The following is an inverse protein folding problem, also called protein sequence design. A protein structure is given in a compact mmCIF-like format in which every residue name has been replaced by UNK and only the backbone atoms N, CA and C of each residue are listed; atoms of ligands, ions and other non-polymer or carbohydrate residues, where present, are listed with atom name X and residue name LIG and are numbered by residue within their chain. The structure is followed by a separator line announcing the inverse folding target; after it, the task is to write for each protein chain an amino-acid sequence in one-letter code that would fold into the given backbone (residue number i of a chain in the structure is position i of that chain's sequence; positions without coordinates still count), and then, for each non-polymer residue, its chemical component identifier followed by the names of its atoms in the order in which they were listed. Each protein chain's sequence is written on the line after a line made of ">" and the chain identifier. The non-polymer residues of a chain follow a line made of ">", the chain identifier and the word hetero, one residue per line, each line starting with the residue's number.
data_IF_130332674828
#
_entry.id   IF_130332674828
#
_cell.length_a   1.000
_cell.length_b   1.000
_cell.length_c   1.000
_cell.angle_alpha   90.00
_cell.angle_beta   90.00
_cell.angle_gamma   90.00
#
_symmetry.space_group_name_H-M   'P 1'
#
loop_
_entity.id
_entity.type
_entity.pdbx_description
1 polymer ?
#
# COMPACT_ATOMS: atom_id res chain seq x y z
N UNK A 1 -11.88 -36.37 -15.55
CA UNK A 1 -10.89 -36.00 -15.93
C UNK A 1 -10.40 -34.67 -15.22
N UNK A 2 -10.03 -34.99 -14.13
CA UNK A 2 -8.95 -35.32 -13.30
C UNK A 2 -7.57 -34.87 -13.85
N UNK A 3 -6.79 -33.99 -13.63
CA UNK A 3 -5.15 -33.72 -12.95
C UNK A 3 -5.04 -32.69 -11.86
N UNK A 4 -5.07 -32.94 -10.84
CA UNK A 4 -4.25 -32.44 -9.82
C UNK A 4 -2.80 -32.74 -10.61
N UNK A 5 -1.74 -31.30 -10.60
CA UNK A 5 -0.52 -31.25 -10.63
C UNK A 5 -0.04 -29.92 -10.53
N UNK A 6 0.25 -29.37 -8.89
CA UNK A 6 1.56 -28.49 -9.13
C UNK A 6 1.89 -28.90 -7.38
N UNK A 7 3.13 -29.46 -7.62
CA UNK A 7 3.70 -29.70 -6.51
C UNK A 7 4.40 -28.48 -6.33
N UNK A 8 4.88 -27.85 -4.85
CA UNK A 8 4.66 -26.76 -4.58
C UNK A 8 5.48 -27.22 -3.31
N UNK A 9 7.25 -27.22 -3.10
CA UNK A 9 7.93 -28.08 -2.14
C UNK A 9 7.46 -27.52 -0.72
N UNK A 10 7.92 -28.17 0.60
CA UNK A 10 7.02 -27.89 1.81
C UNK A 10 7.79 -26.23 2.19
N UNK A 11 7.61 -25.40 2.09
CA UNK A 11 7.62 -24.35 2.86
C UNK A 11 6.14 -23.47 2.99
N UNK A 12 5.45 -23.93 4.55
CA UNK A 12 4.13 -23.66 4.74
C UNK A 12 4.08 -21.94 4.88
N UNK A 13 3.25 -21.57 3.76
CA UNK A 13 3.01 -20.24 3.79
C UNK A 13 1.51 -19.82 4.86
N UNK A 14 2.00 -19.77 5.47
CA UNK A 14 1.22 -19.18 6.97
C UNK A 14 1.98 -17.42 6.86
N UNK A 15 1.08 -17.16 6.17
CA UNK A 15 1.25 -15.64 6.31
C UNK A 15 -0.42 -15.43 6.31
N UNK A 16 -0.47 -14.39 7.44
CA UNK A 16 -1.70 -14.09 7.40
C UNK A 16 -2.32 -13.06 6.23
N UNK A 17 -3.65 -13.72 5.71
CA UNK A 17 -4.40 -13.28 4.63
C UNK A 17 -4.90 -11.35 4.77
N UNK A 18 -4.64 -10.75 3.37
CA UNK A 18 -5.41 -9.14 3.96
C UNK A 18 -6.54 -9.34 4.49
N UNK A 19 -7.00 -8.44 5.23
CA UNK A 19 -8.39 -8.10 5.98
C UNK A 19 -8.76 -7.00 5.49
N UNK A 20 -9.99 -7.03 5.00
CA UNK A 20 -10.59 -5.92 4.40
C UNK A 20 -10.63 -5.03 5.47
N UNK A 21 -10.71 -3.46 5.20
CA UNK A 21 -10.99 -2.25 5.96
C UNK A 21 -12.28 -2.46 6.19
N UNK A 22 -12.73 -1.90 7.01
CA UNK A 22 -14.08 -1.46 7.80
C UNK A 22 -14.37 -0.29 6.76
N UNK A 23 -15.68 0.57 6.27
CA UNK A 23 -15.84 1.58 5.76
C UNK A 23 -15.48 2.76 6.88
N UNK A 24 -15.04 2.66 8.40
CA UNK A 24 -14.92 3.98 9.12
C UNK A 24 -13.05 4.01 8.67
N UNK A 25 -12.30 2.70 8.97
CA UNK A 25 -11.17 3.13 8.38
C UNK A 25 -10.85 3.41 7.20
N UNK A 26 -11.24 2.97 6.20
CA UNK A 26 -11.29 3.77 4.96
C UNK A 26 -11.46 4.98 4.94
N UNK A 27 -12.92 5.78 5.60
CA UNK A 27 -12.84 7.00 5.97
C UNK A 27 -11.95 7.71 6.68
N UNK A 28 -11.52 7.16 7.57
CA UNK A 28 -10.16 7.95 8.63
C UNK A 28 -8.95 7.65 7.65
N UNK A 29 -9.03 6.68 6.82
CA UNK A 29 -7.52 6.96 5.55
C UNK A 29 -7.85 8.42 4.76
N UNK A 30 -8.90 8.36 3.83
CA UNK A 30 -9.18 9.41 3.23
C UNK A 30 -9.06 10.68 3.81
N UNK A 31 -9.56 10.74 5.32
CA UNK A 31 -9.23 12.34 5.46
C UNK A 31 -7.92 12.47 6.14
N UNK A 32 -6.84 11.19 6.39
CA UNK A 32 -5.83 11.88 7.05
C UNK A 32 -4.93 11.45 5.52
N UNK A 33 -5.43 10.92 4.23
CA UNK A 33 -4.76 11.07 2.79
C UNK A 33 -4.70 12.42 2.33
N UNK A 34 -5.82 13.08 2.60
CA UNK A 34 -6.76 14.74 2.67
C UNK A 34 -5.47 15.66 3.32
N UNK A 35 -5.55 15.33 4.88
CA UNK A 35 -4.82 16.30 5.64
C UNK A 35 -3.21 16.02 5.37
N UNK A 36 -2.75 15.24 4.74
CA UNK A 36 -1.08 14.92 4.28
C UNK A 36 -0.58 13.98 5.33
N UNK A 37 -1.13 13.51 6.28
CA UNK A 37 -1.01 12.69 7.46
C UNK A 37 -0.05 11.42 7.04
N UNK A 38 -1.04 10.88 5.70
CA UNK A 38 -0.44 9.58 5.67
C UNK A 38 0.32 10.16 3.98
N UNK A 39 1.35 9.44 3.76
CA UNK A 39 1.52 8.81 2.31
C UNK A 39 1.14 7.69 1.32
N UNK A 40 1.01 7.92 0.35
CA UNK A 40 0.55 6.61 -0.42
C UNK A 40 1.33 6.39 -1.33
N UNK A 41 1.26 5.22 -2.09
CA UNK A 41 2.05 4.73 -3.21
C UNK A 41 1.25 5.42 -4.64
N UNK A 42 0.30 5.88 -4.54
CA UNK A 42 -0.77 6.88 -5.35
C UNK A 42 -0.05 8.18 -5.85
N UNK A 43 0.78 8.55 -5.02
CA UNK A 43 1.36 9.52 -5.04
C UNK A 43 2.21 10.13 -5.80
N UNK A 44 2.80 8.51 -6.07
CA UNK A 44 4.67 8.71 -7.11
C UNK A 44 4.05 8.84 -8.15
N UNK A 45 4.68 9.99 -9.15
CA UNK A 45 4.58 10.46 -10.32
C UNK A 45 4.62 8.54 -11.61
N UNK A 46 4.34 8.53 -11.93
CA UNK A 46 4.27 7.51 -13.55
C UNK A 46 6.01 7.00 -13.43
N UNK A 47 6.32 8.06 -13.86
CA UNK A 47 8.05 7.68 -14.09
C UNK A 47 8.82 7.93 -13.36
N UNK A 48 8.45 7.83 -12.20
CA UNK A 48 9.12 7.51 -10.65
C UNK A 48 8.55 6.43 -10.30
N UNK A 49 7.77 5.26 -10.28
CA UNK A 49 7.71 3.69 -9.90
C UNK A 49 8.38 2.74 -9.68
N UNK A 50 10.00 3.09 -10.22
CA UNK A 50 10.87 2.62 -9.81
C UNK A 50 11.80 2.52 -8.53
N UNK A 51 11.24 3.78 -8.30
CA UNK A 51 11.67 4.20 -6.73
C UNK A 51 10.63 3.55 -5.24
N UNK A 52 9.70 3.07 -6.06
CA UNK A 52 8.85 2.84 -5.02
C UNK A 52 9.58 2.09 -3.50
N UNK A 53 10.52 1.07 -4.32
CA UNK A 53 11.59 0.47 -2.94
C UNK A 53 12.17 1.07 -2.21
N UNK A 54 12.57 2.40 -2.59
CA UNK A 54 13.51 3.31 -1.90
C UNK A 54 12.80 3.95 -0.99
N UNK A 55 11.30 4.14 -1.42
CA UNK A 55 10.14 5.11 -0.46
C UNK A 55 9.69 3.91 0.54
N UNK A 56 9.72 3.13 0.06
CA UNK A 56 9.51 1.55 1.40
C UNK A 56 10.19 0.49 1.59
N UNK A 57 11.46 1.33 1.65
CA UNK A 57 12.31 0.02 2.21
C UNK A 57 12.61 -1.25 2.28
N UNK A 58 11.02 -1.42 3.36
CA UNK A 58 11.12 -2.77 3.47
C UNK A 58 10.68 -3.42 2.28
N UNK A 59 10.21 -3.23 1.35
CA UNK A 59 10.12 -3.97 0.12
C UNK A 59 11.40 -4.45 -0.44
N UNK A 60 12.44 -3.52 -0.38
CA UNK A 60 14.03 -3.89 -0.61
C UNK A 60 14.56 -5.06 -0.40
N UNK A 61 13.82 -5.58 1.31
CA UNK A 61 14.66 -6.26 1.96
C UNK A 61 13.40 -7.42 1.80
N UNK A 62 12.09 -7.89 1.12
CA UNK A 62 11.80 -8.83 1.23
C UNK A 62 12.27 -10.17 0.71
N UNK A 63 12.29 -11.05 1.46
CA UNK A 63 12.79 -12.69 0.69
C UNK A 63 11.69 -12.33 -0.37
N UNK A 64 12.16 -14.02 -1.08
CA UNK A 64 10.85 -14.50 -2.20
C UNK A 64 9.70 -14.71 -1.39
N UNK A 65 8.96 -15.25 -0.49
CA UNK A 65 8.43 -15.86 -0.05
C UNK A 65 7.05 -14.94 0.26
N UNK A 66 7.73 -13.70 0.88
CA UNK A 66 7.01 -12.64 1.99
C UNK A 66 6.73 -11.76 0.36
N UNK A 67 7.58 -11.37 -0.45
CA UNK A 67 7.37 -11.10 -2.02
C UNK A 67 6.18 -11.91 -2.23
N UNK A 68 6.06 -13.49 -2.51
CA UNK A 68 5.14 -13.72 -3.60
C UNK A 68 3.35 -13.53 -2.26
N UNK A 69 3.73 -13.60 -1.29
CA UNK A 69 2.54 -13.52 -0.64
C UNK A 69 2.16 -12.19 -0.48
N UNK A 70 2.76 -10.94 -0.72
CA UNK A 70 1.93 -9.36 -1.06
C UNK A 70 1.73 -9.95 -2.01
N UNK A 71 2.00 -10.55 -2.98
CA UNK A 71 1.08 -10.52 -4.57
C UNK A 71 -0.11 -11.33 -4.34
N UNK A 72 -0.17 -12.34 -3.82
CA UNK A 72 -0.82 -13.21 -3.73
C UNK A 72 -1.98 -12.96 -2.75
N UNK A 73 -1.75 -11.54 -1.50
CA UNK A 73 -2.60 -10.89 -1.08
C UNK A 73 -3.09 -10.08 -2.10
N UNK A 74 -2.97 -9.28 -3.13
CA UNK A 74 -3.36 -8.07 -4.36
C UNK A 74 -3.38 -7.16 -3.78
N UNK A 75 -1.79 -7.29 -2.79
CA UNK A 75 -1.01 -5.77 -2.78
C UNK A 75 -1.07 -4.80 -3.45
N UNK A 76 -1.75 -3.15 -3.49
CA UNK A 76 -2.12 -2.55 -4.51
C UNK A 76 -1.61 -1.24 -3.88
N UNK A 77 -1.85 -0.94 -3.09
CA UNK A 77 -1.21 0.90 -2.58
C UNK A 77 -0.72 0.54 -1.67
N UNK A 78 0.56 1.17 -1.21
CA UNK A 78 1.29 1.27 -0.33
C UNK A 78 1.31 2.21 0.42
N UNK A 79 1.27 2.26 1.89
CA UNK A 79 0.81 3.19 2.39
C UNK A 79 1.81 3.77 4.22
N UNK A 80 2.23 5.01 4.51
CA UNK A 80 2.59 4.97 5.84
C UNK A 80 2.37 6.26 6.32
N UNK A 81 2.13 6.50 7.37
CA UNK A 81 2.07 7.86 8.24
C UNK A 81 3.42 8.78 8.12
N UNK A 82 3.45 10.29 7.66
CA UNK A 82 4.30 10.49 7.17
C UNK A 82 5.24 11.13 8.37
N UNK A 83 4.68 11.40 9.48
CA UNK A 83 5.57 11.31 10.78
C UNK A 83 6.24 10.12 10.96
N UNK A 84 6.39 9.02 10.58
CA UNK A 84 7.54 8.31 10.49
C UNK A 84 8.31 7.56 9.58
N UNK A 85 8.40 8.79 8.88
CA UNK A 85 9.33 9.32 7.42
C UNK A 85 10.88 9.45 8.18
N UNK A 86 11.61 8.59 7.98
CA UNK A 86 12.76 8.88 8.36
C UNK A 86 13.50 10.74 7.17
N UNK A 87 14.44 11.17 6.98
CA UNK A 87 15.15 11.88 6.23
C UNK A 87 14.64 12.00 5.05
N UNK A 88 14.51 13.11 3.38
CA UNK A 88 13.98 12.72 2.62
C UNK A 88 15.16 12.36 1.99
N UNK A 89 14.83 11.40 0.66
CA UNK A 89 16.09 10.98 0.32
C UNK A 89 16.16 11.85 -0.90
N UNK A 90 17.47 11.26 -1.94
CA UNK A 90 17.99 12.84 -2.98
C UNK A 90 16.79 12.75 -3.82
N UNK A 91 15.31 12.23 -4.26
CA UNK A 91 14.90 12.33 -4.87
C UNK A 91 13.67 13.33 -4.57
N UNK A 92 13.84 13.93 -3.32
CA UNK A 92 12.50 14.38 -2.68
C UNK A 92 11.23 13.63 -1.96
N UNK A 93 11.69 12.42 -2.05
CA UNK A 93 10.54 11.50 -1.76
C UNK A 93 10.77 11.20 -0.34
N UNK A 94 10.20 11.04 0.54
CA UNK A 94 9.80 10.19 1.89
C UNK A 94 10.31 9.00 1.96
N UNK A 95 11.41 8.45 3.01
CA UNK A 95 11.50 7.30 3.41
C UNK A 95 11.30 6.69 4.10
N UNK A 96 9.99 5.65 4.26
CA UNK A 96 9.51 4.69 5.09
C UNK A 96 10.43 3.52 5.87
N UNK A 97 10.63 3.33 6.90
CA UNK A 97 11.00 1.82 7.33
C UNK A 97 10.01 0.61 7.62
N UNK A 98 9.33 1.42 7.15
CA UNK A 98 7.30 0.59 7.57
C UNK A 98 6.48 0.45 6.66
N UNK A 99 5.96 -0.08 6.19
CA UNK A 99 4.34 0.05 5.58
C UNK A 99 3.21 -0.74 6.01
N UNK A 100 2.07 -0.37 5.42
CA UNK A 100 0.73 -1.03 5.25
C UNK A 100 0.34 -0.89 3.76
N UNK A 101 -0.55 -1.55 3.56
CA UNK A 101 -1.03 -1.86 2.01
C UNK A 101 -2.67 -1.56 1.92
N UNK A 102 -3.17 -1.21 0.98
CA UNK A 102 -4.74 -2.05 0.64
C UNK A 102 -4.94 -2.68 -1.24
N UNK A 103 -5.22 -3.62 -0.52
CA UNK A 103 -5.69 -4.13 -1.53
C UNK A 103 -7.09 -3.43 -2.67
N UNK A 104 -6.89 -3.66 -3.96
CA UNK A 104 -7.05 -2.92 -5.23
C UNK A 104 -8.96 -2.57 -4.71
N UNK A 105 -10.07 -3.39 -4.21
CA UNK A 105 -11.09 -3.06 -3.61
C UNK A 105 -11.19 -1.82 -2.40
N UNK A 106 -10.06 -2.41 -1.15
CA UNK A 106 -9.91 -0.95 -0.44
C UNK A 106 -9.58 0.19 -1.12
N UNK A 107 -8.37 -0.14 -1.88
CA UNK A 107 -7.50 1.37 -2.66
C UNK A 107 -9.00 2.20 -3.67
N UNK A 108 -9.24 1.39 -4.64
CA UNK A 108 -10.77 2.13 -5.26
C UNK A 108 -11.82 2.40 -4.08
N UNK A 109 -12.34 2.20 -3.07
CA UNK A 109 -13.46 3.20 -2.18
C UNK A 109 -12.30 3.93 -1.57
N UNK A 110 -10.99 4.27 -1.21
CA UNK A 110 -10.04 5.17 -0.59
C UNK A 110 -9.76 6.49 -1.73
N UNK A 111 -10.15 5.76 -3.01
CA UNK A 111 -10.00 6.85 -3.72
C UNK A 111 -11.65 7.78 -4.12
N UNK A 112 -12.48 6.93 -3.66
CA UNK A 112 -14.00 7.61 -3.67
C UNK A 112 -14.30 8.05 -2.86
N UNK A 113 -13.51 7.74 -1.38
CA UNK A 113 -13.99 9.13 -0.27
C UNK A 113 -12.67 10.35 -0.41
N UNK A 114 -11.97 10.02 -0.82
CA UNK A 114 -10.71 11.05 -1.24
C UNK A 114 -11.62 12.37 -2.03
N UNK A 115 -11.98 11.75 -2.97
CA UNK A 115 -12.90 12.62 -4.02
C UNK A 115 -14.22 12.98 -2.92
N UNK A 116 -15.34 12.47 -2.57
CA UNK A 116 -16.08 12.77 -1.66
C UNK A 116 -15.37 13.71 -0.56
N UNK A 117 -14.17 13.77 -0.12
CA UNK A 117 -14.11 14.96 0.45
C UNK A 117 -13.52 16.46 -0.08
N UNK A 118 -12.65 15.72 -1.02
CA UNK A 118 -12.22 17.04 -2.22
C UNK A 118 -13.54 17.43 -2.60
N UNK A 119 -14.92 17.21 -3.03
CA UNK A 119 -16.04 17.57 -3.55
C UNK A 119 -16.69 18.91 -2.48
N UNK A 120 -16.36 18.20 -1.14
CA UNK A 120 -17.20 18.37 0.40
C UNK A 120 -16.01 19.89 0.63
N UNK A 121 -15.30 19.71 0.33
CA UNK A 121 -14.23 20.60 1.34
C UNK A 121 -13.27 21.69 0.46
N UNK A 122 -13.05 21.40 -1.04
CA UNK A 122 -12.61 22.40 -2.22
C UNK A 122 -12.93 23.16 -2.93
N UNK A 123 -12.94 24.42 -1.87
CA UNK A 123 -13.68 25.82 -2.42
C UNK A 123 -12.65 26.82 -1.76
N UNK A 124 -11.51 26.26 -1.61
CA UNK A 124 -10.35 27.64 -2.29
C UNK A 124 -9.62 28.10 -2.73
#
# INVERSE_FOLDING_TARGET
>A
MSEQEQSVCEGVVTGSTYVSKTDKEIKQLALRLYRGEIFTSMQIKEHDTQIIGSIFMPLMLLDDLSRKQLILNGAYCFYEEVSKAGPRSVNGYLCFFSFMYLDRPDAGRLIDRLRDIEEMLGDD
#
